data_IF_419775500246
#
_entry.id   IF_419775500246
#
_cell.length_a   1.000
_cell.length_b   1.000
_cell.length_c   1.000
_cell.angle_alpha   90.00
_cell.angle_beta   90.00
_cell.angle_gamma   90.00
#
_symmetry.space_group_name_H-M   'P 1'
#
loop_
_entity.id
_entity.type
_entity.pdbx_description
1 polymer ?
#
# COMPACT_ATOMS: atom_id res chain seq x y z
N UNK A 1 15.00 -33.73 23.93
CA UNK A 1 14.94 -32.49 23.95
C UNK A 1 15.76 -32.31 22.89
N UNK A 2 14.84 -31.44 21.70
CA UNK A 2 15.34 -31.24 20.43
C UNK A 2 15.71 -29.52 20.32
N UNK A 3 17.07 -29.00 20.29
CA UNK A 3 17.77 -27.57 20.56
C UNK A 3 17.41 -27.37 19.02
N UNK A 4 16.53 -26.21 19.36
CA UNK A 4 15.93 -25.31 18.51
C UNK A 4 17.22 -23.99 18.15
N UNK A 5 18.27 -24.43 17.48
CA UNK A 5 19.39 -23.82 17.16
C UNK A 5 19.19 -22.71 15.95
N UNK A 6 19.07 -21.67 16.25
CA UNK A 6 18.96 -20.39 15.42
C UNK A 6 18.58 -20.68 14.04
N UNK A 7 17.44 -20.83 13.84
CA UNK A 7 16.84 -19.89 12.22
C UNK A 7 17.09 -18.45 12.27
N UNK A 8 18.13 -18.44 11.57
CA UNK A 8 18.20 -16.81 10.97
C UNK A 8 18.04 -16.65 10.13
N UNK A 9 16.38 -17.04 9.99
CA UNK A 9 15.76 -17.13 8.35
C UNK A 9 14.49 -15.86 9.14
N UNK A 10 13.67 -14.85 8.20
CA UNK A 10 13.28 -13.68 8.89
C UNK A 10 11.58 -14.83 9.29
N UNK A 11 11.97 -14.90 10.55
CA UNK A 11 10.02 -15.57 11.00
C UNK A 11 9.05 -14.37 10.78
N UNK A 12 8.08 -15.20 10.25
CA UNK A 12 6.84 -14.57 10.08
C UNK A 12 6.55 -13.20 10.82
N UNK A 13 6.77 -13.87 12.68
CA UNK A 13 6.13 -12.87 13.77
C UNK A 13 7.37 -11.54 13.85
N UNK A 14 8.74 -11.93 13.02
CA UNK A 14 9.12 -10.54 13.28
C UNK A 14 8.67 -9.90 12.19
N UNK A 15 8.52 -10.44 10.97
CA UNK A 15 8.09 -9.62 8.92
C UNK A 15 6.59 -9.11 9.59
N UNK A 16 5.95 -9.79 10.71
CA UNK A 16 4.26 -8.66 10.84
C UNK A 16 4.23 -7.61 11.93
N UNK A 17 5.66 -7.79 12.87
CA UNK A 17 5.56 -6.88 13.92
C UNK A 17 6.70 -5.58 12.92
N UNK A 18 7.28 -5.69 11.85
CA UNK A 18 7.80 -4.90 11.08
C UNK A 18 6.78 -4.23 10.61
N UNK A 19 5.89 -4.97 10.09
CA UNK A 19 4.49 -4.54 9.24
C UNK A 19 3.89 -3.97 10.15
N UNK A 20 3.43 -3.99 11.28
CA UNK A 20 2.12 -3.18 11.90
C UNK A 20 2.81 -2.03 12.65
N UNK A 21 4.24 -2.05 12.71
CA UNK A 21 4.76 -0.74 12.97
C UNK A 21 5.27 0.23 11.79
N UNK A 22 5.61 -0.22 10.69
CA UNK A 22 5.47 0.50 9.29
C UNK A 22 3.93 1.43 9.34
N UNK A 23 3.23 0.43 9.30
CA UNK A 23 0.97 0.85 9.08
C UNK A 23 1.42 1.82 10.14
N UNK A 24 1.86 1.40 11.51
CA UNK A 24 1.49 2.36 12.52
C UNK A 24 1.92 3.83 12.29
N UNK A 25 2.94 4.05 11.53
CA UNK A 25 3.63 4.89 11.43
C UNK A 25 3.29 5.69 10.52
N UNK A 26 3.06 5.32 9.47
CA UNK A 26 1.90 5.31 8.18
C UNK A 26 1.04 5.78 8.01
N UNK A 27 0.12 5.60 9.31
CA UNK A 27 -0.97 5.72 9.83
C UNK A 27 -1.08 7.42 10.66
N UNK A 28 0.15 7.12 11.66
CA UNK A 28 0.04 8.28 11.97
C UNK A 28 0.96 9.72 11.21
N UNK A 29 1.58 9.84 10.64
CA UNK A 29 1.97 10.69 9.26
C UNK A 29 0.59 11.01 8.67
N UNK A 30 -0.52 9.95 8.30
CA UNK A 30 -1.04 10.52 6.88
C UNK A 30 -2.22 10.98 7.63
N UNK A 31 -2.61 10.27 9.18
CA UNK A 31 -3.34 10.70 9.69
C UNK A 31 -3.40 12.44 10.25
N UNK A 32 -1.85 12.95 10.43
CA UNK A 32 -1.82 14.27 10.95
C UNK A 32 -1.40 15.01 10.09
N UNK A 33 -1.15 14.55 8.62
CA UNK A 33 -1.26 15.28 7.49
C UNK A 33 -2.59 15.38 6.83
N UNK A 34 -3.19 14.58 6.74
CA UNK A 34 -4.53 14.78 6.53
C UNK A 34 -5.64 15.96 7.50
N UNK A 35 -5.11 15.88 8.65
CA UNK A 35 -5.99 16.93 9.31
C UNK A 35 -5.44 18.43 9.26
N UNK A 36 -4.19 18.38 9.40
CA UNK A 36 -3.47 19.75 9.28
C UNK A 36 -3.69 20.38 7.76
N UNK A 37 -4.01 19.47 6.68
CA UNK A 37 -3.96 19.99 5.08
C UNK A 37 -5.95 20.01 5.23
N UNK A 38 -6.49 19.76 5.80
CA UNK A 38 -8.43 19.67 6.17
C UNK A 38 -8.17 21.41 6.70
N UNK A 39 -7.47 21.39 7.64
CA UNK A 39 -7.74 22.76 8.41
C UNK A 39 -6.98 23.82 7.43
N UNK A 40 -5.65 23.20 6.54
CA UNK A 40 -5.52 24.24 5.68
C UNK A 40 -6.11 24.82 4.52
N UNK A 41 -6.70 23.97 3.83
CA UNK A 41 -7.60 23.84 3.59
C UNK A 41 -9.01 25.03 3.85
N UNK A 42 -9.49 24.72 4.76
CA UNK A 42 -11.02 25.63 5.49
C UNK A 42 -10.25 26.63 5.12
N UNK A 43 -8.76 27.04 5.97
CA UNK A 43 -8.29 28.24 5.81
C UNK A 43 -8.35 29.51 4.57
N UNK A 44 -7.86 28.45 3.49
CA UNK A 44 -7.24 28.67 2.51
C UNK A 44 -8.79 29.54 1.44
N UNK A 45 -9.66 28.67 1.79
CA UNK A 45 -10.98 28.77 1.12
C UNK A 45 -12.31 30.03 2.00
N UNK A 46 -11.62 30.10 3.41
CA UNK A 46 -11.81 31.75 4.34
C UNK A 46 -11.69 32.68 3.66
N UNK A 47 -10.25 32.68 2.62
CA UNK A 47 -10.02 34.25 2.17
C UNK A 47 -10.47 34.55 1.09
N UNK A 48 -11.67 33.44 0.24
CA UNK A 48 -11.98 33.72 -1.31
C UNK A 48 -12.68 34.89 -0.62
N UNK A 49 -12.55 36.02 -1.35
CA UNK A 49 -13.43 37.43 -1.27
C UNK A 49 -14.36 37.66 -2.90
N UNK A 50 -15.00 38.06 -3.00
CA UNK A 50 -15.59 38.80 -4.00
C UNK A 50 -14.88 39.56 -4.34
N UNK A 51 -14.78 39.78 -5.83
CA UNK A 51 -13.86 41.02 -6.46
C UNK A 51 -14.87 41.08 -8.20
N UNK A 52 -14.26 41.95 -9.31
CA UNK A 52 -14.76 41.82 -10.51
C UNK A 52 -15.18 40.93 -11.37
N UNK A 53 -14.29 39.70 -10.68
CA UNK A 53 -14.56 38.74 -11.19
C UNK A 53 -15.14 37.63 -10.85
N UNK A 54 -15.84 37.55 -9.73
CA UNK A 54 -17.07 37.27 -8.37
C UNK A 54 -17.36 37.71 -7.64
N UNK A 55 -19.08 37.46 -7.96
CA UNK A 55 -19.88 37.77 -7.01
C UNK A 55 -19.97 37.55 -5.59
N UNK A 56 -20.50 38.16 -4.79
CA UNK A 56 -20.61 37.92 -3.44
C UNK A 56 -21.33 36.22 -3.43
N UNK A 57 -22.17 36.13 -4.23
CA UNK A 57 -23.05 34.81 -3.80
C UNK A 57 -22.52 33.81 -4.46
N UNK A 58 -21.23 34.00 -5.58
CA UNK A 58 -20.51 33.27 -5.63
C UNK A 58 -19.19 32.43 -4.70
N UNK A 59 -18.89 33.92 -4.56
CA UNK A 59 -18.02 33.96 -3.30
C UNK A 59 -18.55 33.15 -2.11
N UNK A 60 -19.41 33.54 -1.85
CA UNK A 60 -20.09 32.81 -0.55
C UNK A 60 -20.44 31.55 -0.30
N UNK A 61 -20.88 30.80 -1.72
CA UNK A 61 -21.37 29.16 -2.25
C UNK A 61 -19.76 28.37 -2.18
N UNK A 62 -18.44 29.23 -2.58
CA UNK A 62 -17.02 29.08 -3.17
C UNK A 62 -16.42 28.65 -1.81
N UNK A 63 -16.92 29.34 -0.69
CA UNK A 63 -16.12 28.99 0.42
C UNK A 63 -17.16 27.92 1.24
N UNK A 64 -18.60 27.75 1.19
CA UNK A 64 -19.34 27.00 1.73
C UNK A 64 -19.26 25.72 1.27
N UNK A 65 -18.89 25.13 -0.20
CA UNK A 65 -18.02 24.40 -0.66
C UNK A 65 -16.45 23.71 -0.09
N UNK A 66 -15.79 24.81 0.02
CA UNK A 66 -15.04 25.00 0.47
C UNK A 66 -15.08 24.27 1.93
N UNK A 67 -15.88 24.52 2.79
CA UNK A 67 -15.68 24.07 4.11
C UNK A 67 -15.92 22.64 4.45
N UNK A 68 -17.17 22.19 3.39
CA UNK A 68 -17.81 21.01 3.20
C UNK A 68 -16.03 20.29 3.34
N UNK A 69 -15.62 20.37 1.87
CA UNK A 69 -14.36 19.18 1.40
C UNK A 69 -13.06 19.65 2.55
N UNK A 70 -13.22 20.80 2.88
CA UNK A 70 -12.03 20.85 4.46
C UNK A 70 -12.28 19.70 5.31
N UNK A 71 -13.73 19.63 5.66
CA UNK A 71 -14.53 19.02 6.87
C UNK A 71 -14.00 17.40 6.66
N UNK A 72 -14.44 17.17 5.15
CA UNK A 72 -14.14 15.51 5.02
C UNK A 72 -12.76 15.09 5.17
N UNK A 73 -12.20 16.14 4.29
CA UNK A 73 -10.39 15.88 4.92
C UNK A 73 -10.04 16.15 6.43
N UNK A 74 -10.29 16.56 7.06
CA UNK A 74 -10.14 16.60 8.72
C UNK A 74 -10.88 15.33 8.98
N UNK A 75 -12.03 15.40 8.88
CA UNK A 75 -12.60 14.11 9.21
C UNK A 75 -12.11 12.78 9.47
N UNK A 76 -11.52 12.32 7.81
CA UNK A 76 -10.79 11.64 7.07
C UNK A 76 -9.31 11.35 8.17
N UNK A 77 -8.72 12.37 8.14
CA UNK A 77 -7.48 12.29 9.08
C UNK A 77 -7.97 11.69 10.43
N UNK A 78 -8.85 12.66 11.02
CA UNK A 78 -9.01 11.93 12.63
C UNK A 78 -9.43 10.38 12.76
N UNK A 79 -10.00 10.04 11.71
CA UNK A 79 -10.85 8.48 11.81
C UNK A 79 -9.22 7.84 11.29
N UNK A 80 -8.76 8.35 10.70
CA UNK A 80 -7.09 7.57 10.54
C UNK A 80 -6.32 7.51 11.77
N UNK A 81 -6.38 8.53 12.63
CA UNK A 81 -4.92 8.56 13.43
C UNK A 81 -5.91 7.53 14.50
N UNK A 82 -7.74 7.81 14.83
CA UNK A 82 -8.14 7.42 15.98
C UNK A 82 -8.45 5.49 15.52
N UNK A 83 -8.22 5.09 14.26
CA UNK A 83 -8.54 3.28 13.94
C UNK A 83 -6.67 2.82 13.65
N UNK A 84 -6.44 1.67 14.73
CA UNK A 84 -5.16 1.03 14.68
C UNK A 84 -5.45 0.27 13.48
N UNK A 85 -4.46 0.04 12.29
CA UNK A 85 -4.72 -0.89 11.35
C UNK A 85 -4.84 -1.96 11.27
N UNK A 86 -5.17 -2.75 10.01
CA UNK A 86 -5.49 -4.69 10.54
C UNK A 86 -3.95 -5.05 10.81
N UNK A 87 -3.21 -4.52 10.22
CA UNK A 87 -1.52 -5.15 10.73
C UNK A 87 -1.17 -5.25 11.98
N UNK A 88 -1.98 -3.74 12.77
CA UNK A 88 -1.98 -3.74 13.98
C UNK A 88 -2.50 -4.42 14.88
N UNK A 89 -3.69 -5.28 14.23
CA UNK A 89 -4.69 -5.35 15.02
C UNK A 89 -3.93 -7.17 14.71
N UNK A 90 -3.89 -7.37 14.03
CA UNK A 90 -3.40 -8.81 13.78
C UNK A 90 -2.38 -8.95 14.57
N UNK A 91 -1.54 -8.83 14.28
CA UNK A 91 0.23 -8.51 15.55
C UNK A 91 -0.46 -8.37 16.59
N UNK A 92 -1.22 -7.73 16.93
CA UNK A 92 -1.53 -7.90 18.72
C UNK A 92 -2.45 -8.87 18.87
N UNK A 93 -3.07 -9.11 17.79
CA UNK A 93 -4.08 -10.92 18.35
C UNK A 93 -3.42 -12.03 18.50
N UNK A 94 -1.79 -12.18 17.43
CA UNK A 94 -0.48 -13.42 17.18
C UNK A 94 -0.22 -13.22 18.76
N UNK A 95 0.10 -12.02 19.81
CA UNK A 95 0.76 -11.66 20.76
C UNK A 95 0.13 -12.49 21.56
N UNK A 96 -0.98 -12.49 21.51
CA UNK A 96 -2.13 -13.55 22.78
C UNK A 96 -1.73 -14.97 22.27
N UNK A 97 -0.90 -15.47 21.51
CA UNK A 97 -0.94 -16.65 21.61
C UNK A 97 0.25 -17.42 22.56
N UNK A 98 0.65 -18.42 23.62
CA UNK A 98 1.61 -18.51 24.21
C UNK A 98 2.75 -19.48 23.36
N UNK A 99 1.72 -20.39 22.57
CA UNK A 99 2.85 -21.36 21.79
C UNK A 99 3.21 -20.59 20.91
N UNK A 100 5.06 -20.66 20.74
CA UNK A 100 5.73 -20.10 19.49
C UNK A 100 5.80 -20.92 18.51
N UNK A 101 5.20 -22.24 18.24
CA UNK A 101 4.67 -22.90 16.75
C UNK A 101 3.77 -22.38 16.23
N UNK A 102 2.51 -22.49 16.93
CA UNK A 102 1.79 -22.12 16.75
C UNK A 102 1.01 -20.32 16.21
N UNK A 103 1.92 -19.52 17.27
CA UNK A 103 2.35 -18.16 17.13
C UNK A 103 3.09 -18.31 15.31
N UNK A 104 3.95 -18.44 14.95
CA UNK A 104 4.70 -18.19 14.22
C UNK A 104 3.73 -19.09 13.10
N UNK A 105 2.64 -19.86 13.14
CA UNK A 105 1.51 -20.21 11.79
C UNK A 105 0.80 -18.97 11.51
N UNK A 106 0.30 -18.27 13.11
CA UNK A 106 -0.85 -17.54 13.19
C UNK A 106 -0.18 -16.52 12.50
N UNK A 107 1.03 -15.84 12.54
CA UNK A 107 1.63 -14.77 12.12
C UNK A 107 1.71 -14.65 10.83
N UNK A 108 2.35 -15.93 10.29
CA UNK A 108 2.38 -16.44 8.35
C UNK A 108 0.75 -16.01 8.18
N UNK A 109 -0.26 -16.74 8.62
CA UNK A 109 -1.55 -16.48 7.81
C UNK A 109 -1.87 -15.51 8.05
N UNK A 110 -1.12 -14.01 9.25
CA UNK A 110 -1.97 -12.72 8.93
C UNK A 110 -0.89 -11.98 7.81
N UNK A 111 0.37 -12.34 7.71
CA UNK A 111 1.09 -11.32 6.83
C UNK A 111 0.79 -11.88 4.98
N UNK A 112 -0.37 -13.37 4.79
CA UNK A 112 -0.50 -13.75 3.62
C UNK A 112 -2.10 -12.88 3.49
N UNK A 113 -3.02 -12.97 4.77
CA UNK A 113 -4.55 -12.28 4.21
C UNK A 113 -3.67 -10.69 3.95
N UNK A 114 -2.90 -10.15 4.93
CA UNK A 114 -2.41 -8.92 4.82
C UNK A 114 -2.20 -8.43 3.42
N UNK A 115 -1.16 -9.10 2.80
CA UNK A 115 -0.37 -9.33 1.77
C UNK A 115 -1.47 -9.11 0.36
N UNK A 116 -2.37 -9.77 0.46
CA UNK A 116 -3.75 -10.71 -0.61
C UNK A 116 -4.91 -9.60 -0.29
N UNK A 117 -4.70 -9.10 0.56
CA UNK A 117 -5.81 -7.61 0.52
C UNK A 117 -5.39 -6.40 0.30
N UNK A 118 -4.44 -6.36 0.45
CA UNK A 118 -3.31 -5.48 -0.41
C UNK A 118 -2.78 -5.14 -1.88
N UNK A 119 -2.75 -6.46 -2.00
CA UNK A 119 -2.55 -7.03 -3.72
C UNK A 119 -4.09 -6.43 -4.03
N UNK A 120 -5.11 -6.87 -3.83
CA UNK A 120 -6.47 -7.21 -4.05
C UNK A 120 -7.09 -5.37 -3.69
N UNK A 121 -6.66 -4.75 -3.09
CA UNK A 121 -7.01 -3.45 -2.95
C UNK A 121 -5.49 -2.47 -4.75
N UNK A 122 -5.03 -2.54 -4.24
CA UNK A 122 -3.77 -1.84 -5.58
C UNK A 122 -4.72 -2.57 -6.78
N UNK A 123 -4.81 -3.27 -6.90
CA UNK A 123 -5.15 -3.96 -8.40
C UNK A 123 -6.67 -3.03 -8.85
N UNK A 124 -7.41 -3.52 -7.82
CA UNK A 124 -9.20 -2.75 -7.85
C UNK A 124 -8.68 -0.83 -8.10
N UNK A 125 -7.69 -0.85 -7.34
CA UNK A 125 -7.55 1.16 -7.41
C UNK A 125 -6.60 1.20 -8.88
N UNK A 126 -5.60 0.14 -9.08
CA UNK A 126 -5.40 0.47 -10.89
C UNK A 126 -6.13 0.57 -11.64
N UNK A 127 -7.00 -0.90 -11.68
CA UNK A 127 -8.56 -0.71 -12.79
C UNK A 127 -9.31 0.56 -12.83
N UNK A 128 -9.36 0.68 -11.75
CA UNK A 128 -10.11 2.13 -11.51
C UNK A 128 -9.51 3.59 -11.64
N UNK A 129 -8.77 3.89 -11.49
CA UNK A 129 -7.81 4.94 -11.98
C UNK A 129 -7.76 4.73 -13.80
N UNK A 130 -7.06 3.57 -14.19
CA UNK A 130 -7.59 3.28 -15.59
C UNK A 130 -8.63 3.58 -16.32
N UNK A 131 -9.43 3.07 -15.61
CA UNK A 131 -10.89 3.64 -16.36
C UNK A 131 -10.85 5.16 -16.23
N UNK A 132 -10.84 6.09 -15.03
CA UNK A 132 -11.14 7.52 -15.09
C UNK A 132 -10.19 8.13 -16.02
N UNK A 133 -8.63 7.38 -16.09
CA UNK A 133 -7.71 8.10 -17.35
C UNK A 133 -8.01 8.17 -18.51
N UNK A 134 -8.92 6.57 -18.75
CA UNK A 134 -9.68 6.85 -20.44
C UNK A 134 -10.49 7.51 -20.04
N UNK A 135 -11.52 7.22 -19.18
CA UNK A 135 -12.43 9.24 -19.74
C UNK A 135 -12.03 10.23 -19.73
N UNK A 136 -11.34 10.60 -18.98
CA UNK A 136 -10.83 12.13 -19.10
C UNK A 136 -10.35 12.42 -20.60
N UNK A 137 -9.08 11.15 -20.80
CA UNK A 137 -8.87 11.33 -22.33
C UNK A 137 -9.88 11.25 -23.12
N UNK A 138 -10.74 10.84 -22.89
CA UNK A 138 -11.85 10.98 -23.67
C UNK A 138 -13.46 11.65 -23.95
N UNK A 139 -13.40 12.16 -22.81
CA UNK A 139 -14.35 13.67 -21.92
C UNK A 139 -14.09 14.61 -23.14
N UNK A 140 -14.94 15.26 -23.56
CA UNK A 140 -15.01 16.39 -24.32
C UNK A 140 -14.63 17.68 -23.17
N UNK A 141 -13.79 18.78 -23.81
CA UNK A 141 -13.57 20.06 -22.98
C UNK A 141 -14.65 20.67 -22.62
N UNK A 142 -15.37 20.77 -21.65
CA UNK A 142 -16.36 21.31 -21.03
C UNK A 142 -15.90 23.11 -20.72
N UNK A 143 -16.79 24.15 -21.23
CA UNK A 143 -16.41 25.84 -21.62
C UNK A 143 -15.97 26.20 -19.86
N UNK A 144 -15.94 25.56 -19.06
CA UNK A 144 -15.63 25.96 -17.96
C UNK A 144 -14.46 25.75 -17.73
N UNK A 145 -13.59 24.96 -18.10
CA UNK A 145 -11.30 24.23 -17.83
C UNK A 145 -10.89 24.62 -18.96
N UNK A 146 -9.95 24.68 -18.64
CA UNK A 146 -8.54 25.10 -19.46
C UNK A 146 -8.45 23.98 -20.84
N UNK A 147 -7.90 23.99 -21.85
CA UNK A 147 -8.21 23.00 -23.04
C UNK A 147 -7.14 21.56 -22.67
N UNK A 148 -6.34 22.02 -21.26
CA UNK A 148 -5.27 20.95 -20.81
C UNK A 148 -5.65 20.17 -19.70
N UNK A 149 -6.80 20.59 -18.98
CA UNK A 149 -7.43 19.84 -17.78
C UNK A 149 -7.83 18.68 -17.88
N UNK A 150 -8.38 18.16 -18.59
CA UNK A 150 -8.64 16.76 -18.80
C UNK A 150 -7.42 15.74 -19.17
N UNK A 151 -6.14 16.21 -20.27
CA UNK A 151 -4.93 15.51 -20.77
C UNK A 151 -4.32 16.04 -19.32
N UNK A 152 -3.86 16.66 -17.94
CA UNK A 152 -3.53 16.70 -16.98
C UNK A 152 -4.12 15.89 -16.21
N UNK A 153 -5.27 15.39 -16.18
CA UNK A 153 -6.08 14.17 -15.21
C UNK A 153 -6.07 13.35 -15.65
N UNK A 154 -5.82 13.09 -17.20
CA UNK A 154 -5.81 11.36 -17.92
C UNK A 154 -4.47 11.09 -17.40
N UNK A 155 -3.07 11.94 -17.67
CA UNK A 155 -1.84 11.44 -17.28
C UNK A 155 -1.49 11.36 -15.58
N UNK A 156 -2.44 11.95 -14.82
CA UNK A 156 -2.60 12.12 -13.64
C UNK A 156 -2.74 10.41 -13.03
N UNK A 157 -3.94 10.30 -13.55
CA UNK A 157 -4.40 8.18 -13.16
C UNK A 157 -4.06 7.82 -14.04
N UNK A 158 -3.11 7.78 -15.33
CA UNK A 158 -2.60 7.07 -15.84
C UNK A 158 -1.33 6.50 -15.11
N UNK A 159 -0.52 7.62 -14.92
CA UNK A 159 0.60 7.27 -13.90
C UNK A 159 0.01 6.69 -12.88
N UNK A 160 -0.75 6.84 -11.74
CA UNK A 160 -1.46 6.10 -10.66
C UNK A 160 -2.08 4.73 -11.23
N UNK A 161 -2.66 4.79 -12.02
CA UNK A 161 -2.84 3.20 -12.60
C UNK A 161 -1.50 2.31 -12.74
N UNK A 162 -0.61 2.70 -13.25
CA UNK A 162 0.49 2.16 -13.57
C UNK A 162 1.27 1.85 -12.49
N UNK A 163 1.42 2.71 -11.32
CA UNK A 163 1.72 2.85 -10.22
C UNK A 163 1.39 1.37 -9.33
N UNK A 164 -0.26 1.41 -9.16
CA UNK A 164 -1.19 0.04 -8.61
C UNK A 164 -0.89 -0.71 -9.13
N UNK A 165 -0.78 -0.95 -10.23
CA UNK A 165 -0.64 -2.10 -11.11
C UNK A 165 0.52 -3.00 -11.20
N UNK A 166 1.61 -2.05 -11.31
CA UNK A 166 2.94 -2.01 -11.51
C UNK A 166 3.37 -2.67 -10.08
N UNK A 167 3.49 -1.78 -9.18
CA UNK A 167 4.48 -1.54 -7.59
C UNK A 167 3.42 -2.67 -7.05
N UNK A 168 4.30 -4.02 -6.07
CA UNK A 168 4.20 -4.68 -5.23
C UNK A 168 3.79 -3.54 -4.09
N UNK A 169 2.57 -3.82 -3.07
CA UNK A 169 2.84 -3.08 -1.75
C UNK A 169 3.72 -3.61 -0.70
N UNK A 170 3.79 -2.81 0.65
CA UNK A 170 4.59 -3.26 1.40
C UNK A 170 4.13 -4.74 2.10
N UNK A 171 3.32 -4.99 2.18
CA UNK A 171 2.60 -6.51 2.49
C UNK A 171 3.09 -7.22 1.65
N UNK A 172 3.10 -6.94 -0.15
CA UNK A 172 3.08 -8.48 -0.93
C UNK A 172 4.65 -8.07 -0.28
N UNK A 173 5.49 -7.36 -0.10
CA UNK A 173 7.44 -7.48 -0.18
C UNK A 173 7.56 -7.92 1.01
N UNK A 174 6.56 -7.65 2.66
CA UNK A 174 7.35 -8.83 3.85
C UNK A 174 6.87 -9.80 3.40
N UNK A 175 5.53 -10.53 2.78
CA UNK A 175 5.40 -12.10 2.24
C UNK A 175 6.34 -12.72 1.41
N UNK A 176 6.44 -11.59 0.10
CA UNK A 176 7.78 -11.90 -0.53
C UNK A 176 8.89 -12.43 0.02
N UNK A 177 9.48 -11.83 1.04
CA UNK A 177 10.82 -11.60 2.09
C UNK A 177 10.76 -13.24 3.10
N UNK A 178 9.45 -13.24 3.47
CA UNK A 178 9.31 -14.42 4.09
C UNK A 178 9.31 -15.62 3.42
N UNK A 179 9.17 -15.85 2.12
CA UNK A 179 9.05 -16.93 1.03
C UNK A 179 10.87 -16.96 0.43
N UNK A 180 11.18 -15.77 0.74
CA UNK A 180 12.56 -15.98 -0.43
C UNK A 180 13.80 -16.46 0.54
N UNK A 181 13.07 -15.88 2.18
CA UNK A 181 14.43 -16.40 3.42
C UNK A 181 13.78 -18.01 3.66
N UNK A 182 12.84 -18.67 3.80
CA UNK A 182 12.42 -20.01 3.65
C UNK A 182 13.09 -20.80 2.24
N UNK A 183 12.98 -20.48 1.80
CA UNK A 183 14.03 -20.91 0.19
C UNK A 183 15.53 -21.04 0.70
N UNK A 184 15.76 -19.78 1.17
CA UNK A 184 17.33 -19.91 1.46
C UNK A 184 17.53 -20.81 2.52
N UNK A 185 16.87 -21.10 3.68
CA UNK A 185 16.80 -21.95 4.63
C UNK A 185 16.43 -23.32 4.61
N UNK A 186 16.00 -23.92 2.99
CA UNK A 186 16.18 -24.85 3.14
C UNK A 186 16.81 -25.17 2.45
N UNK A 187 16.97 -26.99 3.14
CA UNK A 187 18.24 -27.26 2.11
C UNK A 187 17.93 -27.55 0.29
N UNK A 188 18.76 -26.32 0.25
CA UNK A 188 18.81 -27.17 -1.33
C UNK A 188 19.63 -27.68 -2.05
N UNK A 189 18.98 -29.26 -2.52
CA UNK A 189 19.32 -30.10 -3.16
C UNK A 189 19.68 -29.52 -4.57
N UNK A 190 20.57 -29.49 -5.41
CA UNK A 190 20.80 -29.01 -6.71
C UNK A 190 20.84 -30.33 -7.27
N UNK A 191 20.05 -30.75 -8.14
CA UNK A 191 20.63 -31.82 -9.49
C UNK A 191 20.33 -31.05 -10.37
N UNK A 192 21.74 -31.04 -11.01
CA UNK A 192 21.95 -30.55 -12.26
C UNK A 192 22.19 -31.82 -13.12
N UNK A 193 21.51 -31.84 -14.66
CA UNK A 193 22.23 -32.93 -15.63
C UNK A 193 21.83 -31.99 -16.95
N UNK A 194 23.35 -32.53 -17.27
CA UNK A 194 23.72 -31.81 -18.29
C UNK A 194 24.73 -32.54 -19.56
N UNK A 195 24.95 -32.27 -21.15
CA UNK A 195 25.62 -32.99 -21.84
C UNK A 195 26.35 -32.00 -21.95
N UNK A 196 27.81 -32.49 -22.29
CA UNK A 196 29.14 -31.69 -22.83
C UNK A 196 29.25 -31.71 -23.79
N UNK A 197 30.00 -30.97 -24.17
CA UNK A 197 30.07 -30.86 -25.97
C UNK A 197 30.98 -32.08 -26.57
N UNK A 198 31.99 -32.98 -25.72
CA UNK A 198 32.44 -34.56 -26.15
C UNK A 198 31.14 -35.54 -25.71
N UNK A 199 29.46 -35.44 -25.77
CA UNK A 199 28.89 -36.39 -25.54
C UNK A 199 29.26 -36.80 -24.08
N UNK A 200 29.74 -36.81 -23.52
CA UNK A 200 29.63 -37.10 -22.21
C UNK A 200 28.36 -36.81 -21.00
N UNK A 201 28.09 -37.34 -20.33
CA UNK A 201 26.80 -37.37 -19.60
C UNK A 201 27.11 -36.65 -18.19
N UNK A 202 27.30 -35.57 -17.76
CA UNK A 202 27.12 -35.15 -16.33
C UNK A 202 26.03 -35.16 -15.63
N UNK A 203 25.96 -35.17 -14.40
CA UNK A 203 25.10 -34.95 -13.41
C UNK A 203 25.87 -34.77 -11.72
N UNK A 204 25.63 -33.43 -11.61
CA UNK A 204 26.10 -32.80 -10.59
C UNK A 204 24.77 -32.65 -9.73
N UNK A 205 25.03 -33.42 -8.39
CA UNK A 205 24.37 -33.09 -6.99
C UNK A 205 25.10 -32.43 -6.43
N UNK A 206 24.52 -31.21 -6.04
CA UNK A 206 25.16 -30.32 -5.14
C UNK A 206 24.16 -30.10 -3.94
N UNK A 207 24.94 -30.22 -2.80
CA UNK A 207 23.73 -30.18 -1.09
C UNK A 207 24.60 -29.37 -0.47
N UNK A 208 24.27 -28.64 0.44
CA UNK A 208 24.40 -27.27 1.02
C UNK A 208 23.96 -27.74 2.36
N UNK A 209 24.51 -27.99 3.48
CA UNK A 209 24.60 -27.42 4.88
C UNK A 209 24.61 -26.39 5.12
#
# INVERSE_FOLDING_TARGET
>A
MASYSNQTGLTAEHLLSNLAREKKTARLIGGVTLTAGGLGTAALFSMIKSDEALTEEEAKSLRGIGYIFAGFITGSGIITLALPTEAENHYSDVMKINDPVKREEAAYSSLVFCADRARTNRLISGVLNGAFALYFLTAKSTYYFEENYNTYWALLFAGAAGANLGIKSVEEKMLDRYHEGQQVSAPRSRFDFGWLPDGSVTAVYSYRF
#
